data_IF_644273163866
#
_entry.id   IF_644273163866
#
_cell.length_a   1.000
_cell.length_b   1.000
_cell.length_c   1.000
_cell.angle_alpha   90.00
_cell.angle_beta   90.00
_cell.angle_gamma   90.00
#
_symmetry.space_group_name_H-M   'P 1'
#
loop_
_entity.id
_entity.type
_entity.pdbx_description
1 polymer ?
#
# COMPACT_ATOMS: atom_id res chain seq x y z
N UNK A 1 12.29 0.18 -6.87
CA UNK A 1 11.57 0.12 -7.92
C UNK A 1 11.83 -1.57 -8.73
N UNK A 2 13.05 -2.47 -7.83
CA UNK A 2 12.52 -4.15 -8.38
C UNK A 2 11.94 -4.70 -8.44
N UNK A 3 10.93 -4.43 -8.01
CA UNK A 3 9.43 -5.11 -8.18
C UNK A 3 8.27 -5.07 -9.68
N UNK A 4 9.08 -4.36 -10.27
CA UNK A 4 8.53 -3.94 -11.80
C UNK A 4 9.77 -4.27 -12.88
N UNK A 5 11.20 -4.82 -12.24
CA UNK A 5 12.01 -5.75 -13.18
C UNK A 5 11.54 -6.87 -13.67
N UNK A 6 11.91 -7.29 -15.37
CA UNK A 6 11.40 -8.56 -15.46
C UNK A 6 12.29 -9.42 -14.97
N UNK A 7 11.79 -10.42 -14.20
CA UNK A 7 12.43 -11.40 -13.48
C UNK A 7 13.31 -12.67 -14.04
N UNK A 8 12.73 -12.58 -15.87
CA UNK A 8 13.71 -13.43 -16.46
C UNK A 8 15.33 -12.58 -17.46
N UNK A 9 15.03 -11.91 -17.81
CA UNK A 9 15.65 -10.25 -18.96
C UNK A 9 15.04 -9.43 -18.56
N UNK A 10 15.66 -7.89 -17.88
CA UNK A 10 15.25 -6.52 -17.77
C UNK A 10 16.12 -5.72 -19.10
N UNK A 11 15.49 -5.44 -20.08
CA UNK A 11 15.54 -4.57 -20.60
C UNK A 11 15.85 -3.00 -20.57
N UNK A 12 15.67 -2.48 -19.32
CA UNK A 12 15.19 -1.21 -18.63
C UNK A 12 16.43 -1.63 -17.12
N UNK A 13 16.70 -0.45 -17.90
CA UNK A 13 18.19 -0.12 -16.71
C UNK A 13 17.11 1.02 -15.45
N UNK A 14 17.27 1.29 -14.76
CA UNK A 14 16.46 1.92 -13.71
C UNK A 14 17.85 2.75 -12.81
N UNK A 15 17.70 4.23 -12.95
CA UNK A 15 18.84 4.80 -11.83
C UNK A 15 18.51 4.34 -10.77
N UNK A 16 19.52 4.57 -9.68
CA UNK A 16 19.27 4.20 -8.17
C UNK A 16 19.08 5.68 -7.62
N UNK A 17 17.41 5.85 -6.61
CA UNK A 17 17.57 6.91 -5.64
C UNK A 17 18.73 7.40 -5.42
N UNK A 18 18.86 8.55 -5.61
CA UNK A 18 20.64 9.19 -4.99
C UNK A 18 20.14 9.32 -3.13
N UNK A 19 21.21 8.82 -2.48
CA UNK A 19 21.00 9.19 -1.00
C UNK A 19 21.24 11.15 -0.73
N UNK A 20 20.94 11.68 -0.03
CA UNK A 20 21.21 13.10 0.74
C UNK A 20 22.80 12.94 1.09
N UNK A 21 23.60 13.70 0.70
CA UNK A 21 24.73 13.77 0.87
C UNK A 21 25.14 13.73 2.83
N UNK A 22 24.35 14.68 3.12
CA UNK A 22 24.06 15.28 4.89
C UNK A 22 23.12 14.46 5.62
N UNK A 23 22.51 13.48 5.03
CA UNK A 23 21.92 12.43 5.98
C UNK A 23 20.61 12.90 5.95
N UNK A 24 20.05 14.08 5.81
CA UNK A 24 18.49 14.44 5.57
C UNK A 24 17.30 13.42 5.58
N UNK A 25 16.69 13.34 6.05
CA UNK A 25 14.68 12.89 5.80
C UNK A 25 13.68 14.10 6.12
N UNK A 26 12.98 12.94 5.54
CA UNK A 26 11.44 13.89 5.49
C UNK A 26 10.68 13.47 6.85
N UNK A 27 9.63 14.03 7.09
CA UNK A 27 8.81 13.86 8.24
C UNK A 27 8.01 12.12 7.38
N UNK A 28 8.26 10.70 8.81
CA UNK A 28 8.02 9.96 7.93
C UNK A 28 9.61 9.29 7.93
N UNK A 29 10.53 9.66 8.10
CA UNK A 29 11.55 9.09 8.15
C UNK A 29 12.43 8.55 6.94
N UNK A 30 12.25 8.87 5.55
CA UNK A 30 12.70 8.56 4.38
C UNK A 30 13.67 9.83 3.88
N UNK A 31 14.39 9.38 2.65
CA UNK A 31 15.23 10.43 2.15
C UNK A 31 13.73 11.53 1.32
N UNK A 32 13.83 12.46 1.19
CA UNK A 32 13.62 13.51 0.77
C UNK A 32 14.33 12.83 -1.13
N UNK A 33 13.34 13.19 -1.94
CA UNK A 33 13.86 12.46 -3.79
C UNK A 33 14.14 13.69 -4.43
N UNK A 34 16.27 13.70 -4.33
CA UNK A 34 16.50 14.37 -4.71
C UNK A 34 16.80 14.91 -6.28
N UNK A 35 16.10 13.15 -6.93
CA UNK A 35 15.60 13.29 -8.40
C UNK A 35 14.78 14.27 -8.48
N UNK A 36 13.57 15.32 -7.90
CA UNK A 36 12.06 16.48 -7.88
C UNK A 36 13.34 17.63 -7.42
N UNK A 37 14.27 17.71 -7.26
CA UNK A 37 15.07 18.97 -6.76
C UNK A 37 15.21 20.43 -7.93
N UNK A 38 14.99 21.52 -7.67
CA UNK A 38 15.17 22.02 -8.74
C UNK A 38 16.59 22.23 -9.46
N UNK A 39 16.79 21.90 -10.75
CA UNK A 39 18.02 21.81 -11.76
C UNK A 39 18.61 20.47 -11.88
N UNK A 40 18.00 19.56 -10.61
CA UNK A 40 18.39 17.94 -11.01
C UNK A 40 18.50 17.74 -12.60
N UNK A 41 16.66 17.77 -13.12
CA UNK A 41 16.94 17.26 -14.35
C UNK A 41 17.77 18.15 -15.33
N UNK A 42 18.38 19.04 -15.17
CA UNK A 42 19.07 19.71 -16.19
C UNK A 42 20.42 19.46 -16.05
N UNK A 43 21.05 19.39 -15.04
CA UNK A 43 22.35 18.73 -14.68
C UNK A 43 22.44 17.30 -15.42
N UNK A 44 21.32 16.38 -14.97
CA UNK A 44 21.59 14.93 -15.16
C UNK A 44 20.90 14.52 -16.48
N UNK A 45 19.88 15.47 -17.35
CA UNK A 45 19.17 14.42 -18.71
C UNK A 45 19.83 13.83 -19.57
N UNK A 46 20.88 13.82 -19.61
CA UNK A 46 22.15 12.81 -20.50
C UNK A 46 22.16 11.79 -19.73
N UNK A 47 22.05 11.28 -18.62
CA UNK A 47 21.86 10.02 -17.71
C UNK A 47 20.52 8.91 -18.13
N UNK A 48 19.03 9.48 -18.11
CA UNK A 48 18.30 8.65 -18.88
C UNK A 48 17.60 9.00 -19.89
N UNK A 49 16.81 8.10 -20.03
CA UNK A 49 16.10 8.41 -21.67
C UNK A 49 14.42 8.81 -20.86
N UNK A 50 14.16 8.08 -19.84
CA UNK A 50 12.89 8.39 -19.50
C UNK A 50 12.93 8.82 -18.08
N UNK A 51 11.58 10.09 -17.55
CA UNK A 51 11.69 10.10 -16.17
C UNK A 51 10.21 9.42 -16.03
N UNK A 52 10.29 8.61 -14.63
CA UNK A 52 9.06 7.52 -14.27
C UNK A 52 9.10 8.26 -12.50
N UNK A 53 8.23 8.59 -12.17
CA UNK A 53 7.33 9.19 -10.85
C UNK A 53 6.23 8.39 -10.54
N UNK A 54 6.55 7.67 -9.14
CA UNK A 54 5.73 6.56 -8.78
C UNK A 54 5.34 7.19 -7.19
N UNK A 55 6.09 7.31 -6.15
CA UNK A 55 5.74 8.30 -5.14
C UNK A 55 7.14 8.87 -4.76
N UNK A 56 6.92 9.33 -3.10
CA UNK A 56 8.62 9.91 -2.63
C UNK A 56 7.89 12.00 -2.71
N UNK A 57 7.12 12.35 -3.65
CA UNK A 57 6.76 13.70 -3.82
C UNK A 57 6.20 14.37 -2.60
N UNK A 58 5.60 13.64 -1.25
CA UNK A 58 4.91 13.85 -0.46
C UNK A 58 4.76 15.17 -0.12
N UNK A 59 6.81 15.46 0.54
CA UNK A 59 7.42 16.65 0.88
C UNK A 59 7.72 17.84 0.03
N UNK A 60 7.23 17.71 -1.48
CA UNK A 60 7.18 18.36 -2.40
C UNK A 60 6.23 19.04 -2.83
N UNK A 61 6.41 20.98 -2.59
CA UNK A 61 5.66 21.57 -2.93
C UNK A 61 5.17 21.32 -4.29
N UNK A 62 3.71 22.27 -4.66
CA UNK A 62 3.70 21.83 -6.63
C UNK A 62 4.24 23.04 -7.20
N UNK A 63 4.68 23.94 -6.37
CA UNK A 63 5.59 24.89 -7.29
C UNK A 63 6.96 24.16 -8.04
N UNK A 64 7.42 23.37 -6.79
CA UNK A 64 8.46 22.41 -7.45
C UNK A 64 8.31 21.45 -8.30
N UNK A 65 7.39 20.62 -8.32
CA UNK A 65 7.40 19.77 -9.21
C UNK A 65 6.67 20.22 -10.76
N UNK A 66 6.16 21.66 -10.21
CA UNK A 66 6.29 22.66 -11.76
C UNK A 66 7.66 22.90 -12.22
N UNK A 67 7.96 23.42 -11.58
CA UNK A 67 9.55 23.57 -12.09
C UNK A 67 10.15 22.49 -12.64
N UNK A 68 10.54 20.95 -12.17
CA UNK A 68 10.68 19.60 -12.50
C UNK A 68 10.00 19.38 -14.39
N UNK A 69 8.59 19.47 -14.05
CA UNK A 69 7.90 19.51 -15.11
C UNK A 69 8.39 20.20 -16.49
N UNK A 70 8.95 21.32 -16.32
CA UNK A 70 9.51 22.74 -16.79
C UNK A 70 11.12 21.80 -17.46
N UNK A 71 11.71 21.54 -16.35
CA UNK A 71 12.76 21.12 -16.99
C UNK A 71 12.41 20.08 -17.94
N UNK A 72 12.15 18.80 -17.34
CA UNK A 72 11.47 17.85 -18.20
C UNK A 72 11.50 18.21 -20.14
N UNK A 73 10.72 19.00 -19.79
CA UNK A 73 10.19 19.60 -21.44
C UNK A 73 11.01 20.32 -21.64
N UNK A 74 11.98 21.17 -20.93
CA UNK A 74 13.10 21.67 -21.69
C UNK A 74 14.02 20.74 -22.70
N UNK A 75 14.66 19.94 -21.78
CA UNK A 75 15.18 19.11 -22.67
C UNK A 75 14.74 17.59 -23.09
N UNK A 76 13.64 17.75 -23.75
CA UNK A 76 12.59 17.11 -24.61
C UNK A 76 13.04 15.49 -23.76
N UNK A 77 12.55 15.26 -22.44
CA UNK A 77 12.56 14.22 -21.17
C UNK A 77 10.96 13.68 -21.52
N UNK A 78 10.71 12.29 -21.92
CA UNK A 78 9.17 11.84 -21.50
C UNK A 78 9.06 11.14 -20.21
N UNK A 79 8.02 12.29 -19.66
CA UNK A 79 7.83 11.66 -18.00
C UNK A 79 6.22 10.30 -18.18
N UNK A 80 6.62 9.75 -17.52
CA UNK A 80 5.58 8.87 -16.81
C UNK A 80 5.34 9.30 -15.69
N UNK A 81 3.78 8.80 -15.20
CA UNK A 81 3.49 8.99 -13.59
C UNK A 81 2.33 7.75 -13.26
N UNK A 82 3.20 7.10 -12.42
CA UNK A 82 2.05 5.98 -11.73
C UNK A 82 0.88 6.24 -10.53
N UNK A 83 0.16 6.75 -11.16
CA UNK A 83 -0.83 7.24 -9.70
C UNK A 83 -1.29 6.50 -9.13
N UNK A 84 -0.34 5.92 -7.71
CA UNK A 84 -0.48 4.90 -6.39
C UNK A 84 -1.78 5.09 -5.52
N UNK A 85 -1.78 6.39 -5.56
CA UNK A 85 -2.94 7.25 -4.46
C UNK A 85 -3.71 8.07 -4.93
N UNK A 86 -4.79 8.24 -4.95
CA UNK A 86 -6.00 9.14 -5.48
C UNK A 86 -5.79 9.98 -4.49
N UNK A 87 -5.34 9.36 -2.86
CA UNK A 87 -5.41 10.24 -1.41
C UNK A 87 -4.44 10.08 -1.06
N UNK A 88 -3.50 10.87 -0.42
CA UNK A 88 -1.98 10.15 0.26
C UNK A 88 -2.59 9.69 1.66
N UNK A 89 -2.18 8.57 2.31
CA UNK A 89 -2.08 7.92 3.49
C UNK A 89 -1.75 8.76 4.32
N UNK A 90 -0.76 9.46 4.27
CA UNK A 90 0.16 10.27 5.24
C UNK A 90 -0.60 11.39 5.65
N UNK A 91 -1.30 12.36 4.82
CA UNK A 91 -1.80 13.27 4.78
C UNK A 91 -3.10 13.29 5.48
N UNK A 92 -3.41 14.16 6.00
CA UNK A 92 -4.87 14.33 7.33
C UNK A 92 -5.80 15.14 6.30
N UNK A 93 -5.39 15.96 5.65
CA UNK A 93 -5.99 17.32 4.68
C UNK A 93 -5.58 16.43 3.13
N UNK A 94 -6.50 16.61 2.37
CA UNK A 94 -6.32 15.95 0.71
C UNK A 94 -6.05 17.01 0.18
N UNK A 95 -5.80 18.47 0.30
CA UNK A 95 -5.49 19.50 -0.64
C UNK A 95 -4.28 19.92 -1.54
N UNK A 96 -2.94 19.41 -0.59
CA UNK A 96 -1.85 19.69 -0.85
C UNK A 96 -1.53 17.93 -2.02
N UNK A 97 -1.79 17.00 -1.57
CA UNK A 97 -1.71 15.97 -2.39
C UNK A 97 -2.71 16.39 -3.94
N UNK A 98 -3.70 16.76 -3.79
CA UNK A 98 -4.60 17.27 -5.29
C UNK A 98 -3.68 18.15 -5.79
N UNK A 99 -3.28 19.08 -5.35
CA UNK A 99 -2.40 20.62 -6.14
C UNK A 99 -1.33 19.63 -6.69
N UNK A 100 -0.29 18.50 -6.00
CA UNK A 100 0.51 17.69 -6.45
C UNK A 100 0.19 16.68 -7.69
N UNK A 101 -1.30 16.33 -7.35
CA UNK A 101 -1.30 15.54 -8.78
C UNK A 101 -2.11 16.22 -9.73
N UNK A 102 -2.61 17.38 -9.35
CA UNK A 102 -2.80 18.24 -10.97
C UNK A 102 -1.73 18.97 -11.49
N UNK A 103 -0.20 18.86 -11.19
CA UNK A 103 0.77 19.10 -11.70
C UNK A 103 1.09 17.96 -12.46
N UNK A 104 1.43 17.01 -11.77
CA UNK A 104 2.16 15.40 -12.32
C UNK A 104 0.96 15.10 -13.43
N UNK A 105 -0.78 15.23 -13.06
CA UNK A 105 -1.20 14.22 -13.99
C UNK A 105 -1.49 14.71 -15.18
N UNK A 106 -1.69 16.40 -15.25
CA UNK A 106 -1.40 17.27 -16.66
C UNK A 106 -0.03 17.42 -17.44
N UNK A 107 1.01 16.86 -16.58
CA UNK A 107 2.16 17.10 -17.05
C UNK A 107 2.69 15.83 -17.93
N UNK A 108 2.14 14.82 -17.51
CA UNK A 108 2.71 12.91 -17.65
C UNK A 108 2.34 13.07 -19.20
N UNK A 109 3.14 12.26 -20.01
CA UNK A 109 2.69 11.90 -21.43
C UNK A 109 2.09 10.64 -21.27
N UNK A 110 2.37 9.59 -20.24
CA UNK A 110 1.58 8.31 -20.27
C UNK A 110 1.20 8.55 -18.55
N UNK A 111 0.16 8.31 -18.34
CA UNK A 111 -0.65 7.65 -16.95
C UNK A 111 -0.57 6.19 -16.60
N UNK A 112 -0.20 5.96 -15.22
CA UNK A 112 -0.46 4.33 -15.13
C UNK A 112 -1.18 4.46 -13.66
N UNK A 113 -1.83 3.18 -13.37
CA UNK A 113 -2.68 3.24 -12.46
C UNK A 113 -2.82 1.09 -11.90
N UNK A 114 -3.29 0.87 -10.75
CA UNK A 114 -3.27 -0.42 -10.57
C UNK A 114 -4.62 -1.11 -10.70
N UNK A 115 -6.01 -0.26 -10.90
CA UNK A 115 -7.17 -0.72 -10.61
C UNK A 115 -7.66 0.04 -12.01
N UNK A 116 -8.94 -0.63 -12.57
CA UNK A 116 -9.72 -0.01 -13.25
C UNK A 116 -10.78 1.24 -12.64
N UNK A 117 -11.33 1.12 -11.48
CA UNK A 117 -12.11 2.08 -10.67
C UNK A 117 -10.93 3.40 -10.54
N UNK A 118 -9.49 2.48 -9.97
CA UNK A 118 -8.67 4.19 -10.17
C UNK A 118 -8.32 4.84 -11.07
N UNK A 119 -8.27 4.06 -12.20
CA UNK A 119 -8.33 4.60 -13.56
C UNK A 119 -9.57 5.54 -13.87
N UNK A 120 -11.16 5.06 -13.76
CA UNK A 120 -12.46 5.61 -13.88
C UNK A 120 -11.82 6.88 -13.33
N UNK A 121 -11.59 7.01 -11.90
CA UNK A 121 -11.45 8.21 -10.96
C UNK A 121 -10.60 9.08 -11.34
N UNK A 122 -9.27 8.58 -12.00
CA UNK A 122 -8.55 9.72 -13.00
C UNK A 122 -9.49 10.12 -13.75
N UNK A 123 -9.67 9.76 -14.72
CA UNK A 123 -10.55 10.14 -15.53
C UNK A 123 -11.68 11.09 -15.75
N UNK A 124 -12.54 11.06 -14.12
CA UNK A 124 -13.81 11.47 -13.74
C UNK A 124 -12.64 12.77 -13.33
N UNK A 125 -12.03 12.69 -12.47
CA UNK A 125 -11.00 14.25 -11.98
C UNK A 125 -10.40 14.70 -12.88
N UNK A 126 -9.44 14.79 -13.98
CA UNK A 126 -8.57 15.18 -14.49
C UNK A 126 -8.84 14.75 -15.95
N UNK A 127 -9.71 13.94 -16.61
CA UNK A 127 -10.04 13.94 -17.80
C UNK A 127 -8.76 13.33 -18.75
N UNK A 128 -8.19 12.47 -17.94
CA UNK A 128 -6.60 12.10 -18.68
C UNK A 128 -7.44 10.08 -18.55
N UNK A 129 -6.50 9.94 -19.89
CA UNK A 129 -6.83 8.68 -19.21
C UNK A 129 -5.46 7.67 -18.87
N UNK A 130 -5.86 6.84 -17.93
CA UNK A 130 -4.64 5.80 -17.41
C UNK A 130 -4.25 4.35 -17.80
N UNK A 131 -2.95 4.09 -18.28
CA UNK A 131 -3.02 2.07 -18.57
C UNK A 131 -3.28 2.12 -16.83
N UNK A 132 -4.38 0.09 -16.84
CA UNK A 132 -3.80 -0.19 -15.73
C UNK A 132 -3.33 -1.68 -15.76
N UNK A 133 -2.23 -1.46 -14.80
CA UNK A 133 -1.59 -2.66 -14.55
C UNK A 133 -1.46 -3.10 -13.41
N UNK A 134 -1.98 -4.02 -12.75
CA UNK A 134 -2.05 -4.41 -11.48
C UNK A 134 -0.65 -4.55 -10.56
N UNK A 135 -0.95 -4.62 -9.44
CA UNK A 135 0.33 -4.54 -8.40
C UNK A 135 1.48 -5.86 -8.64
N UNK A 136 2.24 -5.46 -8.64
CA UNK A 136 3.54 -6.66 -8.53
C UNK A 136 3.43 -7.85 -7.47
N UNK A 137 3.73 -8.84 -7.66
CA UNK A 137 3.83 -9.75 -6.47
C UNK A 137 5.31 -9.12 -5.43
N UNK A 138 5.05 -9.07 -4.17
CA UNK A 138 5.92 -8.22 -3.30
C UNK A 138 6.97 -9.69 -2.61
N UNK A 139 5.88 -10.48 -2.86
CA UNK A 139 7.46 -11.68 -1.99
C UNK A 139 8.04 -12.22 -3.21
N UNK A 140 8.87 -13.06 -2.73
CA UNK A 140 9.39 -13.86 -3.39
C UNK A 140 9.20 -15.42 -3.36
N UNK A 141 9.87 -16.00 -4.62
CA UNK A 141 9.44 -17.57 -4.81
C UNK A 141 9.10 -18.32 -3.60
N UNK A 142 10.26 -18.12 -2.25
CA UNK A 142 10.48 -19.59 -1.32
C UNK A 142 9.41 -19.41 -0.63
N UNK A 143 9.01 -17.75 -0.52
CA UNK A 143 7.91 -17.70 0.43
C UNK A 143 6.73 -17.58 -0.11
N UNK A 144 6.26 -17.24 -1.14
CA UNK A 144 5.00 -17.82 -1.85
C UNK A 144 5.01 -19.06 -1.83
N UNK A 145 5.98 -20.37 -1.95
CA UNK A 145 5.71 -21.26 -2.28
C UNK A 145 5.80 -22.32 -0.95
N UNK A 146 6.08 -21.76 0.34
CA UNK A 146 6.48 -22.06 1.61
C UNK A 146 5.18 -22.79 1.96
N UNK A 147 5.09 -24.10 3.00
CA UNK A 147 3.61 -24.62 3.01
C UNK A 147 3.29 -24.05 3.86
N UNK A 148 2.09 -23.76 4.06
CA UNK A 148 1.33 -23.26 5.32
C UNK A 148 1.01 -23.87 6.29
N UNK A 149 1.20 -23.81 7.18
CA UNK A 149 0.48 -24.58 8.36
C UNK A 149 -1.03 -24.74 8.61
N UNK A 150 -1.85 -25.69 8.48
CA UNK A 150 -2.94 -25.35 8.81
C UNK A 150 -3.19 -24.73 10.31
N UNK A 151 -3.48 -23.86 10.76
CA UNK A 151 -4.13 -22.95 12.01
C UNK A 151 -5.17 -24.33 12.28
N UNK A 152 -5.51 -24.26 13.44
CA UNK A 152 -6.57 -24.62 14.57
C UNK A 152 -7.24 -23.64 14.90
N UNK A 153 -7.07 -22.39 14.99
CA UNK A 153 -7.39 -21.34 15.50
C UNK A 153 -8.05 -20.45 14.30
N UNK A 154 -9.18 -19.19 14.62
CA UNK A 154 -9.00 -18.29 13.45
C UNK A 154 -8.52 -17.16 14.32
N UNK A 155 -7.61 -16.67 13.52
CA UNK A 155 -6.91 -15.82 14.22
C UNK A 155 -6.97 -14.52 13.13
N UNK A 156 -7.56 -13.24 13.90
CA UNK A 156 -7.83 -12.06 13.36
C UNK A 156 -7.32 -11.10 13.69
N UNK A 157 -6.26 -10.68 12.87
CA UNK A 157 -5.23 -9.18 12.99
C UNK A 157 -5.86 -8.30 12.45
N UNK A 158 -5.11 -6.93 13.35
CA UNK A 158 -5.02 -5.65 12.65
C UNK A 158 -3.74 -5.38 13.12
N UNK A 159 -3.43 -4.69 12.25
CA UNK A 159 -1.66 -4.44 12.23
C UNK A 159 -2.19 -2.68 12.45
N UNK A 160 -1.95 -2.13 13.72
CA UNK A 160 -2.14 -0.23 13.51
C UNK A 160 -0.62 -0.02 13.77
N UNK A 161 0.37 0.37 12.68
CA UNK A 161 1.69 0.50 12.51
C UNK A 161 1.79 1.14 12.60
N UNK A 162 1.46 2.74 12.11
CA UNK A 162 2.05 4.03 12.39
C UNK A 162 1.09 4.61 13.24
N UNK A 163 0.11 4.57 13.14
CA UNK A 163 -0.92 5.76 13.27
C UNK A 163 -1.72 6.62 12.41
N UNK A 164 -1.41 6.16 11.17
CA UNK A 164 -1.22 7.43 9.97
C UNK A 164 -2.37 7.98 10.04
N UNK A 165 -2.34 9.30 8.89
CA UNK A 165 -3.92 9.70 8.88
C UNK A 165 -4.81 8.93 8.28
N UNK A 166 -4.89 7.59 7.35
CA UNK A 166 -5.72 7.06 6.53
C UNK A 166 -6.04 6.01 8.04
N UNK A 167 -5.73 5.85 9.03
CA UNK A 167 -6.07 4.34 9.71
C UNK A 167 -7.04 4.99 10.92
N UNK A 168 -7.99 4.68 11.07
CA UNK A 168 -9.14 4.29 12.22
C UNK A 168 -9.12 3.08 13.21
N UNK A 169 -8.06 2.54 13.87
CA UNK A 169 -8.34 1.28 14.54
C UNK A 169 -9.17 1.19 15.36
N UNK A 170 -9.40 2.52 16.31
CA UNK A 170 -10.07 1.95 17.43
C UNK A 170 -11.81 1.39 17.50
N UNK A 171 -12.34 1.68 16.45
CA UNK A 171 -13.61 1.99 16.15
C UNK A 171 -13.90 -0.07 15.90
N UNK A 172 -12.98 -0.17 14.34
CA UNK A 172 -12.88 -1.86 14.13
C UNK A 172 -12.57 -2.58 15.20
N UNK A 173 -11.48 -1.79 15.95
CA UNK A 173 -10.64 -3.15 17.01
C UNK A 173 -12.20 -3.18 17.62
N UNK A 174 -12.88 -2.55 18.11
CA UNK A 174 -13.86 -2.11 18.90
C UNK A 174 -15.52 -3.40 18.88
N UNK A 175 -15.44 -3.16 17.17
CA UNK A 175 -16.51 -4.00 16.70
C UNK A 175 -15.59 -5.42 16.95
N UNK A 176 -14.68 -5.92 16.38
CA UNK A 176 -13.74 -6.88 16.20
C UNK A 176 -13.38 -7.85 17.45
N UNK A 177 -13.49 -6.92 18.79
CA UNK A 177 -13.28 -7.35 19.89
C UNK A 177 -14.53 -8.43 20.70
N UNK A 178 -16.11 -7.90 19.94
CA UNK A 178 -17.56 -8.59 20.24
C UNK A 178 -17.84 -9.68 19.22
N UNK A 179 -17.52 -9.47 17.82
CA UNK A 179 -17.50 -10.51 17.18
C UNK A 179 -16.79 -11.50 17.22
N UNK A 180 -15.24 -11.68 17.56
CA UNK A 180 -14.68 -12.19 17.82
C UNK A 180 -15.09 -13.09 18.88
N UNK A 181 -15.62 -12.37 20.02
CA UNK A 181 -15.86 -13.50 21.32
C UNK A 181 -16.73 -14.48 21.16
N UNK A 182 -17.79 -13.60 20.09
CA UNK A 182 -18.98 -14.76 19.72
C UNK A 182 -18.31 -15.85 18.76
N UNK A 183 -17.32 -16.07 18.13
CA UNK A 183 -17.25 -16.96 17.17
C UNK A 183 -16.19 -17.96 17.58
N UNK A 184 -16.34 -19.44 17.77
CA UNK A 184 -15.67 -20.68 18.16
C UNK A 184 -14.20 -20.78 17.09
N UNK A 185 -13.45 -20.62 18.79
CA UNK A 185 -11.63 -20.96 18.46
C UNK A 185 -11.11 -19.73 17.79
N UNK A 186 -12.11 -18.17 18.03
CA UNK A 186 -11.53 -17.30 17.36
C UNK A 186 -10.68 -16.39 18.50
N UNK A 187 -9.52 -16.05 18.25
CA UNK A 187 -8.86 -14.50 18.92
C UNK A 187 -8.44 -13.43 17.87
N UNK A 188 -8.71 -12.43 18.62
CA UNK A 188 -8.40 -11.18 17.88
C UNK A 188 -6.28 -10.82 18.20
N UNK A 189 -5.43 -10.38 17.18
CA UNK A 189 -4.41 -9.79 17.71
C UNK A 189 -4.38 -8.59 16.65
N UNK A 190 -3.87 -7.99 17.89
CA UNK A 190 -3.61 -6.20 17.83
C UNK A 190 -1.86 -6.05 17.62
N UNK A 191 -1.83 -5.95 17.14
CA UNK A 191 0.37 -5.68 16.84
C UNK A 191 -0.18 -3.15 16.61
N UNK A 192 1.16 -3.76 17.37
CA UNK A 192 1.36 -1.98 17.19
C UNK A 192 2.80 -1.89 17.51
N UNK A 193 3.53 -0.80 16.59
CA UNK A 193 4.19 -0.64 16.76
C UNK A 193 5.15 0.45 17.56
N UNK A 194 6.21 0.42 18.77
CA UNK A 194 6.64 1.22 20.08
C UNK A 194 6.98 2.60 19.60
N UNK A 195 7.45 2.84 18.37
CA UNK A 195 7.15 4.53 17.62
C UNK A 195 5.86 5.33 18.25
N UNK A 196 5.02 4.85 18.44
CA UNK A 196 4.02 5.52 19.10
C UNK A 196 4.12 5.91 20.00
N UNK A 197 4.79 5.51 21.21
CA UNK A 197 5.16 5.48 22.50
C UNK A 197 6.21 6.78 22.73
N UNK A 198 6.80 6.95 21.82
CA UNK A 198 8.42 7.68 21.21
C UNK A 198 7.93 9.01 21.29
N UNK A 199 8.38 9.85 22.38
CA UNK A 199 8.10 11.65 21.69
C UNK A 199 8.77 12.38 21.23
N UNK A 200 9.96 11.57 20.53
CA UNK A 200 10.51 12.19 19.95
C UNK A 200 10.24 11.50 18.38
N UNK A 201 9.28 10.28 18.09
CA UNK A 201 9.38 9.83 16.52
C UNK A 201 7.59 10.73 16.18
N UNK A 202 7.68 10.93 14.71
CA UNK A 202 7.07 11.43 14.12
C UNK A 202 5.60 10.91 13.98
N UNK A 203 5.51 9.68 14.82
CA UNK A 203 4.06 9.01 14.76
C UNK A 203 4.05 8.59 15.92
N UNK A 204 4.39 10.15 17.08
CA UNK A 204 3.82 9.85 18.74
C UNK A 204 2.31 10.00 19.03
N UNK A 205 1.71 9.22 19.68
CA UNK A 205 0.10 9.00 19.63
C UNK A 205 -0.16 8.63 21.08
N UNK A 206 0.74 8.47 22.05
CA UNK A 206 0.23 7.42 22.93
C UNK A 206 -1.06 7.14 23.95
N UNK A 207 -2.39 8.36 23.34
CA UNK A 207 -3.51 8.06 24.32
C UNK A 207 -4.39 7.23 23.29
N UNK A 208 -4.01 7.35 21.81
CA UNK A 208 -4.28 5.86 21.20
C UNK A 208 -3.71 4.86 20.94
N UNK A 209 -2.44 4.97 21.48
CA UNK A 209 -1.21 3.42 21.86
C UNK A 209 -2.01 2.99 22.86
N UNK A 210 -2.77 3.42 23.95
CA UNK A 210 -2.90 3.46 25.34
C UNK A 210 -4.05 2.46 25.21
N UNK A 211 -5.41 3.40 24.55
CA UNK A 211 -6.30 3.02 23.72
C UNK A 211 -6.65 1.37 23.58
N UNK A 212 -5.97 1.15 23.03
CA UNK A 212 -5.70 -0.36 21.99
C UNK A 212 -4.83 -0.81 23.13
N UNK A 213 -4.30 -0.98 24.05
CA UNK A 213 -3.41 -1.96 24.94
C UNK A 213 -4.31 -2.37 26.06
N UNK A 214 -5.94 -1.20 25.96
CA UNK A 214 -6.71 -1.26 27.11
C UNK A 214 -7.34 -2.63 26.65
N UNK A 215 -7.29 -2.97 25.58
CA UNK A 215 -8.16 -4.21 24.96
C UNK A 215 -7.73 -5.72 25.33
N UNK A 216 -6.38 -5.62 25.66
CA UNK A 216 -5.43 -6.92 25.86
C UNK A 216 -6.35 -7.76 27.52
N UNK A 217 -7.13 -6.70 27.93
CA UNK A 217 -7.75 -7.22 29.27
C UNK A 217 -8.55 -8.76 28.83
N UNK A 218 -9.41 -8.48 27.67
CA UNK A 218 -10.25 -9.45 27.17
C UNK A 218 -9.35 -11.23 26.99
N UNK A 219 -10.06 -11.95 27.72
CA UNK A 219 -9.42 -13.21 27.02
C UNK A 219 -8.92 -14.09 25.85
N UNK A 220 -9.51 -13.05 24.58
CA UNK A 220 -9.63 -13.75 23.64
C UNK A 220 -8.86 -12.44 22.44
N UNK A 221 -8.44 -11.80 22.89
CA UNK A 221 -7.55 -10.28 22.47
C UNK A 221 -5.98 -10.80 23.32
N UNK A 222 -5.22 -10.77 22.31
CA UNK A 222 -3.69 -10.46 22.27
C UNK A 222 -3.07 -9.56 21.65
N UNK A 223 -2.27 -8.12 22.41
CA UNK A 223 -2.03 -7.18 22.17
C UNK A 223 -0.47 -6.91 22.02
N UNK A 224 -0.02 -6.67 21.22
CA UNK A 224 1.66 -7.23 21.00
C UNK A 224 1.85 -5.44 20.59
N UNK A 225 3.26 -4.80 21.29
CA UNK A 225 3.76 -3.76 21.17
C UNK A 225 5.49 -4.35 20.83
N UNK A 226 5.68 -3.61 19.23
CA UNK A 226 6.96 -4.38 18.77
C UNK A 226 7.52 -3.38 18.08
N UNK A 227 9.04 -3.46 18.10
CA UNK A 227 9.90 -2.66 16.36
C UNK A 227 9.49 -2.80 15.47
N UNK A 228 9.61 -2.04 14.72
CA UNK A 228 9.61 -2.47 12.77
C UNK A 228 9.58 -4.07 12.76
N UNK A 229 9.28 -4.50 12.05
CA UNK A 229 9.19 -5.86 11.52
C UNK A 229 10.56 -6.16 10.06
N UNK A 230 11.20 -6.71 10.83
CA UNK A 230 12.10 -7.35 9.18
C UNK A 230 11.29 -7.82 8.17
N UNK A 231 11.23 -7.66 7.13
CA UNK A 231 10.86 -8.39 5.79
C UNK A 231 10.40 -9.72 6.53
N UNK A 232 11.36 -10.45 6.66
CA UNK A 232 10.93 -11.76 7.26
C UNK A 232 10.01 -11.70 8.20
N UNK A 233 10.29 -10.96 9.35
CA UNK A 233 9.87 -11.20 10.74
C UNK A 233 7.40 -11.01 10.14
N UNK A 234 7.80 -9.92 9.03
CA UNK A 234 6.81 -9.24 8.88
C UNK A 234 5.89 -10.29 7.73
N UNK A 235 6.28 -11.07 7.31
CA UNK A 235 5.97 -12.15 6.09
C UNK A 235 5.61 -13.58 7.03
N UNK A 236 6.31 -13.85 8.00
CA UNK A 236 6.18 -14.53 9.43
C UNK A 236 4.58 -14.52 9.81
N UNK A 237 4.62 -13.13 10.36
CA UNK A 237 4.04 -12.57 11.22
C UNK A 237 2.51 -12.87 10.13
N UNK A 238 2.15 -12.01 8.76
CA UNK A 238 1.14 -12.25 7.72
C UNK A 238 0.79 -13.47 7.97
N UNK A 239 1.86 -14.68 7.41
CA UNK A 239 1.17 -15.91 7.16
C UNK A 239 0.63 -16.96 8.40
N UNK A 240 0.96 -15.93 9.99
CA UNK A 240 0.08 -16.46 11.21
C UNK A 240 -1.15 -16.10 11.23
N UNK A 241 -1.46 -15.07 11.00
CA UNK A 241 -2.97 -15.03 10.67
C UNK A 241 -4.28 -15.61 9.94
N UNK A 242 -4.77 -15.75 10.23
CA UNK A 242 -6.41 -16.55 9.25
C UNK A 242 -6.70 -15.64 8.42
N UNK A 243 -7.06 -14.51 9.15
CA UNK A 243 -7.61 -12.73 8.41
C UNK A 243 -6.61 -11.49 9.04
N UNK A 244 -6.29 -10.72 8.03
CA UNK A 244 -6.03 -9.18 8.26
C UNK A 244 -7.23 -8.47 7.84
N UNK A 245 -7.55 -7.96 8.68
CA UNK A 245 -8.45 -6.21 8.71
C UNK A 245 -7.66 -5.36 8.72
N UNK A 246 -8.09 -4.29 7.41
CA UNK A 246 -7.62 -2.80 7.06
C UNK A 246 -8.19 -2.04 7.47
N UNK A 247 -7.48 -1.14 8.97
CA UNK A 247 -8.90 -0.29 9.18
C UNK A 247 -8.62 0.87 8.89
N UNK A 248 -8.23 0.96 7.07
CA UNK A 248 -8.61 2.27 6.49
C UNK A 248 -9.25 3.30 5.98
N UNK A 249 -9.76 4.73 6.54
CA UNK A 249 -10.71 5.10 6.18
C UNK A 249 -10.64 6.00 5.28
N UNK A 250 -9.30 6.02 4.03
CA UNK A 250 -9.43 6.23 3.04
C UNK A 250 -8.43 5.82 2.21
N UNK A 251 -7.99 5.28 1.43
CA UNK A 251 -7.18 4.87 0.34
C UNK A 251 -7.03 4.30 -1.66
N UNK A 252 -5.96 4.06 -1.88
CA UNK A 252 -6.52 3.32 -3.55
C UNK A 252 -6.28 2.07 -3.37
N UNK A 253 -4.96 1.74 -3.12
CA UNK A 253 -4.65 0.17 -3.35
C UNK A 253 -3.63 -0.46 -1.75
N UNK A 254 -3.13 -1.41 -1.92
CA UNK A 254 -2.71 -2.04 -0.69
C UNK A 254 -1.43 -2.78 -1.36
N UNK A 255 -0.38 -2.55 -0.67
CA UNK A 255 0.42 -3.87 -0.76
C UNK A 255 0.57 -4.60 0.28
N UNK A 256 -0.02 -4.34 1.38
CA UNK A 256 -0.69 -5.35 2.37
C UNK A 256 -1.18 -6.38 2.12
N UNK A 257 -2.33 -6.20 1.34
CA UNK A 257 -3.59 -7.27 0.04
C UNK A 257 -2.61 -8.18 -0.70
N UNK A 258 -1.84 -7.65 -1.18
CA UNK A 258 -0.88 -8.28 -2.40
C UNK A 258 0.18 -9.37 -0.93
N UNK A 259 0.72 -8.99 -0.15
CA UNK A 259 1.56 -9.66 0.62
C UNK A 259 0.51 -10.55 1.04
N UNK A 260 -0.57 -10.37 2.03
CA UNK A 260 -1.87 -11.22 2.25
C UNK A 260 -2.37 -12.15 1.36
N UNK A 261 -2.19 -11.89 0.12
CA UNK A 261 -2.55 -12.47 -1.13
C UNK A 261 -1.82 -13.65 -1.56
N UNK A 262 -0.59 -13.58 -1.56
CA UNK A 262 0.68 -14.29 -1.99
C UNK A 262 1.14 -15.12 -1.00
N UNK A 263 0.63 -15.13 0.59
CA UNK A 263 0.71 -16.04 1.34
C UNK A 263 -0.37 -16.42 1.34
N UNK A 264 -1.51 -16.72 1.34
CA UNK A 264 -3.13 -17.10 2.02
C UNK A 264 -3.85 -16.41 2.52
N UNK A 265 -3.13 -15.34 2.72
CA UNK A 265 -4.51 -14.98 4.40
C UNK A 265 -5.16 -14.19 3.85
N UNK A 266 -6.55 -14.18 4.23
CA UNK A 266 -7.52 -13.72 3.91
C UNK A 266 -7.46 -12.32 4.06
N UNK A 267 -8.54 -11.20 3.72
CA UNK A 267 -8.04 -9.70 3.85
C UNK A 267 -9.62 -9.13 4.04
N UNK A 268 -10.08 -9.10 5.02
CA UNK A 268 -11.25 -7.92 4.90
C UNK A 268 -10.67 -6.53 5.16
N UNK A 269 -11.47 -5.47 3.87
CA UNK A 269 -10.83 -4.60 3.18
C UNK A 269 -11.94 -3.85 3.19
N UNK A 270 -11.78 -2.40 3.65
CA UNK A 270 -12.96 -1.18 3.50
C UNK A 270 -13.60 -0.94 2.49
N UNK A 271 -14.30 0.09 2.07
CA UNK A 271 -15.31 0.09 0.67
C UNK A 271 -14.73 1.28 0.17
N UNK A 272 -13.55 2.21 1.11
CA UNK A 272 -13.39 3.28 0.47
C UNK A 272 -12.13 3.16 -0.53
N UNK A 273 -11.79 2.28 -0.82
CA UNK A 273 -10.63 2.23 -1.92
C UNK A 273 -11.15 1.28 -2.79
N UNK A 274 -9.75 1.02 -3.45
CA UNK A 274 -9.99 -0.12 -5.08
C UNK A 274 -9.68 -1.54 -4.64
N UNK A 275 -9.68 -1.98 -3.51
CA UNK A 275 -8.91 -3.16 -3.17
C UNK A 275 -9.99 -4.48 -2.80
N UNK A 276 -10.88 -4.67 -3.48
CA UNK A 276 -11.76 -5.90 -4.47
C UNK A 276 -11.51 -5.82 -5.72
N UNK A 277 -10.81 -4.56 -6.53
CA UNK A 277 -10.46 -5.23 -7.90
C UNK A 277 -8.87 -5.44 -7.89
N UNK A 278 -8.65 -4.75 -6.29
CA UNK A 278 -6.91 -5.61 -6.90
C UNK A 278 -6.68 -7.28 -6.94
N UNK A 279 -7.32 -7.60 -5.58
CA UNK A 279 -7.79 -9.44 -5.06
C UNK A 279 -8.84 -9.50 -4.84
N UNK A 280 -9.02 -11.00 -4.43
CA UNK A 280 -10.18 -11.69 -3.54
C UNK A 280 -9.94 -10.55 -2.30
N UNK A 281 -10.99 -10.42 -1.54
CA UNK A 281 -10.91 -10.29 -0.11
C UNK A 281 -12.38 -9.99 0.41
N UNK A 282 -12.79 -9.77 1.36
CA UNK A 282 -14.38 -9.30 1.83
C UNK A 282 -14.13 -7.78 2.14
N UNK A 283 -14.96 -6.97 1.17
CA UNK A 283 -15.38 -5.71 1.88
C UNK A 283 -16.29 -5.78 3.00
N UNK A 284 -15.73 -4.62 3.80
CA UNK A 284 -16.77 -3.85 5.20
C UNK A 284 -16.77 -2.74 4.59
N UNK A 285 -18.36 -1.67 4.96
CA UNK A 285 -18.35 -0.22 4.87
C UNK A 285 -17.87 0.39 5.95
N UNK A 286 -16.34 0.89 5.47
CA UNK A 286 -15.81 2.07 6.46
C UNK A 286 -15.44 3.01 5.71
N UNK A 287 -15.45 4.14 6.19
CA UNK A 287 -14.85 5.36 5.10
C UNK A 287 -14.69 6.62 6.03
N UNK A 288 -14.19 7.62 5.36
CA UNK A 288 -13.49 9.07 6.19
C UNK A 288 -14.91 9.40 7.46
N UNK A 289 -16.26 9.42 7.06
CA UNK A 289 -17.14 9.49 7.43
C UNK A 289 -18.50 8.59 8.42
N UNK A 290 -18.06 7.49 8.13
CA UNK A 290 -18.86 6.32 8.23
C UNK A 290 -18.23 5.35 8.36
N UNK A 291 -18.63 4.25 9.06
CA UNK A 291 -18.31 3.10 9.22
C UNK A 291 -19.94 1.58 9.95
N UNK A 292 -19.58 0.99 9.10
CA UNK A 292 -21.10 -0.25 9.74
C UNK A 292 -20.78 -1.43 10.13
N UNK A 293 -20.42 -1.08 11.38
CA UNK A 293 -20.26 -2.27 12.06
C UNK A 293 -20.52 -3.74 11.72
N UNK A 294 -21.92 -3.80 11.10
CA UNK A 294 -22.76 -4.91 11.11
C UNK A 294 -22.53 -5.40 9.44
N UNK A 295 -21.83 -4.42 8.54
CA UNK A 295 -21.08 -5.11 7.42
C UNK A 295 -19.83 -5.48 7.93
N UNK A 296 -18.63 -5.05 8.61
CA UNK A 296 -18.00 -6.05 9.48
C UNK A 296 -18.05 -7.27 9.93
N UNK A 297 -18.88 -7.33 10.74
CA UNK A 297 -19.24 -8.87 11.28
C UNK A 297 -19.72 -9.81 10.00
N UNK A 298 -20.60 -9.45 8.94
CA UNK A 298 -20.85 -10.26 8.20
C UNK A 298 -19.51 -10.22 7.17
N UNK A 299 -18.85 -9.92 6.55
CA UNK A 299 -17.46 -10.10 6.33
C UNK A 299 -16.56 -10.86 7.17
N UNK A 300 -16.38 -10.81 8.64
CA UNK A 300 -15.72 -11.72 9.42
C UNK A 300 -16.31 -12.91 9.56
N UNK A 301 -17.64 -13.31 9.93
CA UNK A 301 -18.14 -14.21 9.72
C UNK A 301 -18.13 -15.11 8.56
N UNK A 302 -18.37 -14.08 7.27
CA UNK A 302 -17.90 -15.26 6.03
C UNK A 302 -16.34 -15.96 5.53
N UNK A 303 -15.45 -15.10 6.52
CA UNK A 303 -14.11 -15.39 6.20
C UNK A 303 -13.89 -16.65 7.21
N UNK A 304 -15.13 -16.64 8.81
CA UNK A 304 -15.14 -17.52 9.46
C UNK A 304 -15.32 -19.12 8.80
N UNK A 305 -16.23 -18.86 8.03
CA UNK A 305 -17.08 -19.86 7.24
C UNK A 305 -16.24 -20.53 6.64
N UNK A 306 -15.35 -19.69 5.68
CA UNK A 306 -14.71 -20.53 4.74
C UNK A 306 -13.64 -21.34 5.17
N UNK A 307 -12.95 -20.49 6.65
CA UNK A 307 -11.57 -21.38 7.60
C UNK A 307 -12.50 -22.63 8.08
N UNK A 308 -13.33 -22.88 8.22
CA UNK A 308 -14.19 -23.85 9.12
C UNK A 308 -14.47 -24.85 8.24
N UNK A 309 -14.86 -24.40 7.35
CA UNK A 309 -15.29 -25.59 6.09
C UNK A 309 -13.92 -25.99 5.21
N UNK A 310 -11.94 -25.24 5.54
CA UNK A 310 -10.91 -25.53 4.72
C UNK A 310 -10.76 -24.92 3.54
N UNK A 311 -11.69 -24.15 3.49
CA UNK A 311 -11.42 -23.29 2.34
C UNK A 311 -10.73 -21.64 2.83
N UNK A 312 -9.91 -21.30 3.80
CA UNK A 312 -9.65 -20.50 3.87
C UNK A 312 -8.60 -20.08 2.69
N UNK A 313 -8.44 -18.63 2.71
CA UNK A 313 -7.64 -17.46 1.90
C UNK A 313 -7.23 -18.14 0.19
N UNK A 314 -7.48 -17.55 -0.57
CA UNK A 314 -7.26 -17.64 -1.96
C UNK A 314 -5.38 -17.65 -1.82
N UNK A 315 -4.36 -18.47 -1.83
CA UNK A 315 -3.18 -18.41 -1.97
C UNK A 315 -2.50 -18.28 -3.29
N UNK A 316 -1.73 -17.40 -3.96
CA UNK A 316 -0.98 -17.15 -4.75
C UNK A 316 -0.06 -18.43 -5.57
N UNK A 317 -0.20 -18.44 -6.69
CA UNK A 317 0.64 -19.79 -7.24
C UNK A 317 1.76 -19.16 -8.05
N UNK A 318 3.00 -19.71 -7.41
CA UNK A 318 4.15 -18.91 -7.87
C UNK A 318 4.30 -18.39 -9.78
N UNK A 319 4.29 -19.79 -10.19
CA UNK A 319 4.28 -19.61 -11.46
C UNK A 319 3.18 -18.59 -12.16
N UNK A 320 2.17 -18.61 -11.87
CA UNK A 320 0.91 -17.37 -11.83
C UNK A 320 1.42 -15.94 -11.61
N UNK A 321 2.25 -15.68 -10.45
CA UNK A 321 2.75 -14.05 -9.95
C UNK A 321 4.02 -14.16 -11.23
N UNK A 322 4.76 -14.85 -11.20
CA UNK A 322 5.86 -15.08 -12.62
C UNK A 322 5.55 -14.28 -13.25
N UNK A 323 3.96 -14.88 -14.02
CA UNK A 323 3.84 -14.64 -15.39
C UNK A 323 3.05 -13.13 -15.56
N UNK A 324 2.64 -13.02 -14.18
CA UNK A 324 1.68 -11.67 -14.15
C UNK A 324 3.20 -10.88 -14.29
N UNK A 325 3.95 -10.42 -13.03
CA UNK A 325 5.02 -9.71 -13.56
C UNK A 325 5.81 -9.71 -14.40
N UNK A 326 6.29 -10.59 -15.37
CA UNK A 326 6.35 -10.39 -16.74
C UNK A 326 5.88 -9.92 -17.58
N UNK A 327 4.38 -9.83 -17.70
CA UNK A 327 3.25 -9.00 -18.40
C UNK A 327 3.33 -7.25 -17.98
N UNK A 328 3.66 -7.17 -16.42
CA UNK A 328 4.22 -6.03 -16.26
C UNK A 328 4.96 -5.28 -16.38
N UNK A 329 6.26 -6.18 -16.52
CA UNK A 329 7.25 -5.95 -17.17
C UNK A 329 7.70 -5.04 -18.53
N UNK A 330 6.80 -6.20 -19.44
CA UNK A 330 6.62 -6.30 -20.99
C UNK A 330 5.68 -4.51 -21.07
N UNK A 331 4.28 -4.47 -20.17
CA UNK A 331 3.94 -3.36 -20.47
C UNK A 331 4.55 -1.81 -19.89
N UNK A 332 5.39 -1.99 -19.04
CA UNK A 332 6.30 -0.97 -18.54
C UNK A 332 7.22 -0.59 -19.64
N UNK A 333 7.57 -1.66 -20.36
CA UNK A 333 8.57 -1.30 -21.62
C UNK A 333 8.07 -0.73 -22.58
N UNK A 334 6.91 -1.02 -23.54
CA UNK A 334 6.21 -0.91 -23.92
C UNK A 334 5.92 0.70 -23.81
N UNK A 335 5.29 1.20 -22.74
CA UNK A 335 4.62 2.29 -22.33
C UNK A 335 6.68 3.09 -22.81
N UNK A 336 7.42 2.66 -22.05
CA UNK A 336 8.31 3.77 -22.27
C UNK A 336 9.36 3.72 -24.02
N UNK A 337 8.94 2.47 -24.95
CA UNK A 337 9.08 3.18 -25.84
C UNK A 337 8.39 3.71 -26.86
N UNK A 338 6.55 3.62 -26.59
CA UNK A 338 6.13 4.49 -26.88
C UNK A 338 6.27 6.13 -27.00
N UNK A 339 6.74 6.54 -25.27
CA UNK A 339 6.90 7.96 -25.44
C UNK A 339 8.34 8.33 -25.68
N UNK A 340 9.23 7.50 -26.09
CA UNK A 340 10.68 7.87 -26.79
C UNK A 340 10.74 8.18 -28.42
N UNK A 341 9.63 7.94 -28.76
CA UNK A 341 9.09 8.45 -30.03
C UNK A 341 8.50 9.52 -30.63
#
# INVERSE_FOLDING_TARGET
MRHLADPAADNVVRLDDPVPADGRTVPGGWWPPLMLEPGWVSDHHQDFDVFHVHFGFDATGPEVLTEVVQELKMHDKPFVYTVHDLRNPHHGEPEAHIEQQNVLIAAADELITLTPGAAQEIWRRWQRQARVLPHPHVLDRERIERPRARDRRFVVGVHAKSLRANMDPLPVVAALTEITSSLPGATLQINLHDEIFDPANYWFSPDAGKALLDYDRHAHVDVRVHPYFSDDELWDYLASLTVSVLPYRFGTHSGWLEACFDLGTAVVVPSCGFYGEQRPCHVFDLGEDYFDELSLDRAIHAAHERWATGQSGHRAQWHARFAERRRIAAAHHEIYQSVLV
#
